data_IF_436671421202
#
_entry.id   IF_436671421202
#
_cell.length_a   1.000
_cell.length_b   1.000
_cell.length_c   1.000
_cell.angle_alpha   90.00
_cell.angle_beta   90.00
_cell.angle_gamma   90.00
#
_symmetry.space_group_name_H-M   'P 1'
#
loop_
_entity.id
_entity.type
_entity.pdbx_description
1 polymer ?
#
# COMPACT_ATOMS: atom_id res chain seq x y z
N UNK A 1 3.09 -5.24 18.34
CA UNK A 1 3.96 -4.35 17.45
C UNK A 1 3.88 -4.59 15.93
N UNK A 2 3.56 -3.53 14.46
CA UNK A 2 3.69 -4.36 13.21
C UNK A 2 4.66 -4.08 12.70
N UNK A 3 5.82 -4.35 13.10
CA UNK A 3 7.03 -4.71 12.61
C UNK A 3 8.22 -6.02 12.30
N UNK A 4 8.48 -6.71 11.41
CA UNK A 4 9.34 -7.20 11.58
C UNK A 4 10.75 -7.20 11.88
N UNK A 5 11.13 -8.39 12.75
CA UNK A 5 12.74 -7.87 13.87
C UNK A 5 13.96 -7.96 12.37
N UNK A 6 14.56 -7.56 13.00
CA UNK A 6 16.36 -7.74 12.04
C UNK A 6 16.47 -9.14 11.56
N UNK A 7 16.41 -9.98 12.95
CA UNK A 7 16.52 -11.54 12.07
C UNK A 7 15.23 -11.90 11.59
N UNK A 8 13.85 -11.77 11.76
CA UNK A 8 13.18 -12.29 10.75
C UNK A 8 13.38 -11.44 9.06
N UNK A 9 14.15 -10.31 8.94
CA UNK A 9 14.10 -9.58 7.93
C UNK A 9 15.25 -10.62 7.11
N UNK A 10 16.50 -10.29 7.84
CA UNK A 10 17.71 -11.17 7.34
C UNK A 10 17.25 -12.60 6.65
N UNK A 11 16.15 -13.24 7.67
CA UNK A 11 15.90 -14.54 7.07
C UNK A 11 14.92 -14.59 5.90
N UNK A 12 13.75 -13.50 5.45
CA UNK A 12 12.81 -13.19 4.40
C UNK A 12 13.93 -12.86 3.44
N UNK A 13 15.00 -12.00 3.17
CA UNK A 13 16.04 -11.64 2.67
C UNK A 13 16.60 -12.59 1.58
N UNK A 14 17.11 -13.53 2.51
CA UNK A 14 17.73 -15.17 2.19
C UNK A 14 16.67 -15.87 1.57
N UNK A 15 15.63 -15.93 2.24
CA UNK A 15 15.05 -16.94 1.52
C UNK A 15 14.20 -16.43 0.27
N UNK A 16 13.66 -15.21 0.25
CA UNK A 16 13.39 -14.58 -0.83
C UNK A 16 13.84 -14.69 -2.33
N UNK A 17 15.23 -14.62 -1.65
CA UNK A 17 16.92 -14.41 -3.09
C UNK A 17 16.86 -15.50 -3.32
N UNK A 18 16.86 -16.84 -2.20
CA UNK A 18 17.26 -18.16 -3.13
C UNK A 18 15.97 -18.40 -4.45
N UNK A 19 14.40 -18.22 -3.73
CA UNK A 19 13.64 -18.90 -4.76
C UNK A 19 13.75 -17.62 -5.89
N UNK A 20 13.99 -16.90 -5.67
CA UNK A 20 14.29 -15.35 -7.28
C UNK A 20 15.29 -16.47 -7.94
N UNK A 21 16.63 -16.45 -6.95
CA UNK A 21 17.34 -17.06 -8.12
C UNK A 21 17.25 -18.41 -8.27
N UNK A 22 16.18 -19.32 -8.39
CA UNK A 22 15.81 -20.73 -8.16
C UNK A 22 15.12 -20.21 -9.30
N UNK A 23 14.10 -19.89 -9.55
CA UNK A 23 12.79 -18.90 -10.78
C UNK A 23 13.90 -18.70 -11.63
N UNK A 24 14.98 -17.89 -11.85
CA UNK A 24 15.81 -16.66 -12.90
C UNK A 24 16.51 -18.10 -13.74
N UNK A 25 17.02 -19.07 -12.67
CA UNK A 25 18.06 -20.09 -13.20
C UNK A 25 16.99 -21.20 -14.25
N UNK A 26 15.94 -21.67 -13.89
CA UNK A 26 15.64 -21.93 -14.27
C UNK A 26 14.74 -21.74 -15.65
N UNK A 27 14.36 -20.66 -15.79
CA UNK A 27 13.36 -19.35 -16.43
C UNK A 27 13.88 -19.60 -17.84
N UNK A 28 13.32 -19.99 -18.82
CA UNK A 28 13.53 -19.87 -20.58
C UNK A 28 13.13 -18.22 -20.83
N UNK A 29 14.12 -17.53 -21.04
CA UNK A 29 13.57 -16.06 -21.36
C UNK A 29 12.58 -16.03 -22.46
N UNK A 30 12.89 -16.56 -23.31
CA UNK A 30 12.17 -16.85 -24.77
C UNK A 30 10.58 -17.10 -24.50
N UNK A 31 9.66 -17.47 -23.37
CA UNK A 31 8.80 -17.77 -22.74
C UNK A 31 8.32 -16.55 -22.17
N UNK A 32 9.07 -15.52 -22.26
CA UNK A 32 8.77 -14.36 -21.36
C UNK A 32 8.48 -12.87 -22.58
N UNK A 33 7.86 -12.14 -21.91
CA UNK A 33 8.75 -10.83 -23.00
C UNK A 33 8.61 -9.43 -22.17
N UNK A 34 9.18 -8.09 -22.43
CA UNK A 34 9.47 -7.38 -21.75
C UNK A 34 10.58 -7.37 -20.51
N UNK A 35 10.12 -6.74 -19.05
CA UNK A 35 10.86 -6.24 -18.45
C UNK A 35 11.07 -8.36 -17.89
N UNK A 36 10.29 -8.94 -17.81
CA UNK A 36 10.44 -10.50 -17.16
C UNK A 36 11.91 -11.09 -18.41
N UNK A 37 11.79 -10.91 -19.36
CA UNK A 37 12.80 -11.36 -20.20
C UNK A 37 13.69 -11.17 -20.37
N UNK A 38 14.18 -9.57 -19.91
CA UNK A 38 15.59 -9.03 -19.81
C UNK A 38 15.72 -9.41 -18.76
N UNK A 39 15.22 -9.31 -17.42
CA UNK A 39 16.01 -9.93 -16.38
C UNK A 39 16.01 -11.22 -16.09
N UNK A 40 15.23 -12.00 -16.74
CA UNK A 40 15.82 -13.33 -16.78
C UNK A 40 17.26 -14.02 -17.84
N UNK A 41 17.17 -12.86 -18.98
CA UNK A 41 18.44 -13.23 -19.64
C UNK A 41 19.65 -12.38 -19.30
N UNK A 42 19.51 -11.38 -18.50
CA UNK A 42 20.76 -10.69 -17.60
C UNK A 42 21.13 -11.95 -16.63
N UNK A 43 20.44 -12.43 -15.56
CA UNK A 43 20.75 -13.54 -14.71
C UNK A 43 21.28 -14.68 -15.53
N UNK A 44 21.06 -14.83 -16.92
CA UNK A 44 22.15 -15.66 -17.33
C UNK A 44 23.31 -15.86 -17.82
N UNK A 45 23.98 -14.37 -17.61
CA UNK A 45 24.63 -13.62 -18.21
C UNK A 45 25.59 -13.59 -16.87
N UNK A 46 24.92 -13.17 -16.06
CA UNK A 46 26.42 -12.79 -14.77
C UNK A 46 25.11 -12.85 -13.33
N UNK A 47 24.87 -14.33 -12.90
CA UNK A 47 24.53 -14.45 -12.00
C UNK A 47 24.41 -14.11 -10.55
N UNK A 48 26.29 -13.48 -10.00
CA UNK A 48 26.69 -13.24 -9.36
C UNK A 48 25.80 -11.54 -9.19
N UNK A 49 25.30 -10.80 -10.31
CA UNK A 49 24.61 -9.68 -10.00
C UNK A 49 23.52 -9.75 -9.39
N UNK A 50 23.03 -11.51 -8.80
CA UNK A 50 21.48 -11.31 -7.74
C UNK A 50 21.74 -11.55 -6.71
N UNK A 51 22.97 -11.92 -5.78
CA UNK A 51 22.70 -11.76 -4.73
C UNK A 51 22.23 -11.38 -3.78
N UNK A 52 21.68 -11.80 -2.30
CA UNK A 52 20.78 -10.71 -1.55
C UNK A 52 21.18 -9.08 -1.19
N UNK A 53 22.65 -9.17 -1.25
CA UNK A 53 23.08 -7.64 -1.30
C UNK A 53 22.77 -6.80 -2.60
N UNK A 54 23.17 -7.38 -3.69
CA UNK A 54 22.98 -6.69 -4.87
C UNK A 54 21.24 -6.18 -5.17
N UNK A 55 20.31 -7.28 -4.47
CA UNK A 55 18.99 -7.21 -4.66
C UNK A 55 18.56 -6.27 -3.67
N UNK A 56 19.09 -5.94 -2.66
CA UNK A 56 19.18 -5.11 -1.57
C UNK A 56 19.53 -3.90 -2.18
N UNK A 57 20.66 -3.49 -2.21
CA UNK A 57 21.33 -1.87 -3.50
C UNK A 57 20.04 -1.83 -4.14
N UNK A 58 20.06 -2.52 -4.88
CA UNK A 58 18.89 -2.54 -6.17
C UNK A 58 17.32 -1.87 -5.67
N UNK A 59 17.52 -2.03 -4.01
CA UNK A 59 15.54 -2.28 -3.52
C UNK A 59 16.19 -0.85 -2.63
N UNK A 60 17.08 -0.60 -2.10
CA UNK A 60 17.30 0.37 -0.83
C UNK A 60 16.83 2.06 -1.49
N UNK A 61 16.70 2.58 -2.32
CA UNK A 61 16.19 3.36 -2.95
C UNK A 61 14.30 3.76 -3.09
N UNK A 62 13.50 4.49 -2.38
CA UNK A 62 12.22 3.95 -2.84
C UNK A 62 12.09 4.95 -4.07
N UNK A 63 12.45 5.72 -4.38
CA UNK A 63 12.76 6.69 -5.99
C UNK A 63 12.79 5.85 -7.32
N UNK A 64 13.97 5.22 -7.06
CA UNK A 64 14.45 4.64 -7.89
C UNK A 64 14.14 3.02 -8.31
N UNK A 65 13.33 2.67 -7.27
CA UNK A 65 13.94 0.82 -7.01
C UNK A 65 13.13 0.30 -8.23
N UNK A 66 11.73 1.24 -8.39
CA UNK A 66 11.11 0.95 -9.76
C UNK A 66 11.77 0.48 -10.88
N UNK A 67 12.95 1.12 -11.32
CA UNK A 67 13.79 1.10 -12.08
C UNK A 67 14.36 -0.22 -12.42
N UNK A 68 14.22 -1.19 -11.10
CA UNK A 68 15.00 -2.53 -11.00
C UNK A 68 13.77 -3.77 -11.30
N UNK A 69 13.80 -4.64 -12.37
CA UNK A 69 12.78 -5.65 -12.38
C UNK A 69 12.97 -6.59 -11.23
N UNK A 70 14.32 -6.99 -11.19
CA UNK A 70 14.25 -8.11 -9.68
C UNK A 70 15.03 -7.54 -8.23
N UNK A 71 14.61 -7.42 -7.23
CA UNK A 71 14.97 -6.72 -6.20
C UNK A 71 14.75 -6.86 -5.09
N UNK A 72 15.13 -6.45 -4.03
CA UNK A 72 14.40 -6.84 -2.48
C UNK A 72 14.46 -5.38 -1.77
N UNK A 73 13.37 -4.27 -1.54
CA UNK A 73 12.88 -3.22 -0.84
C UNK A 73 12.92 -3.93 0.84
N UNK A 74 13.73 -3.05 1.59
CA UNK A 74 13.13 -2.85 2.77
C UNK A 74 12.65 -1.68 3.24
N UNK A 75 11.20 -1.59 3.32
CA UNK A 75 10.06 -0.82 3.54
C UNK A 75 9.83 -0.48 4.48
N UNK A 76 9.86 1.32 5.41
CA UNK A 76 9.85 1.29 6.40
C UNK A 76 11.39 0.60 7.38
N UNK A 77 12.39 1.06 7.10
CA UNK A 77 13.66 0.28 7.58
C UNK A 77 13.45 1.29 8.89
N UNK A 78 14.32 0.25 9.87
CA UNK A 78 14.74 0.85 11.18
C UNK A 78 15.60 0.16 11.77
N UNK A 79 16.65 0.77 12.80
CA UNK A 79 17.71 -0.48 13.90
C UNK A 79 17.33 -1.69 14.02
N UNK A 80 15.70 -1.78 14.54
CA UNK A 80 15.23 -3.31 14.89
C UNK A 80 14.93 -4.06 13.92
N UNK A 81 14.71 -3.22 12.43
CA UNK A 81 13.88 -4.25 11.13
C UNK A 81 13.37 -3.34 10.44
N UNK A 82 12.07 -3.71 9.86
CA UNK A 82 11.22 -2.88 8.43
C UNK A 82 9.71 -3.04 9.12
N UNK A 83 8.82 -2.29 8.38
CA UNK A 83 7.83 -2.52 8.18
C UNK A 83 7.02 -3.56 7.39
N UNK A 84 7.72 -3.37 6.41
CA UNK A 84 7.63 -4.53 5.45
C UNK A 84 9.00 -5.13 4.90
N UNK A 85 9.04 -6.14 3.97
CA UNK A 85 9.98 -6.51 2.87
C UNK A 85 9.24 -7.24 1.51
N UNK A 86 9.46 -6.59 0.75
CA UNK A 86 8.99 -6.33 -0.59
C UNK A 86 9.92 -7.37 -1.81
N UNK A 87 9.78 -8.07 -2.07
CA UNK A 87 10.90 -9.56 -2.67
C UNK A 87 10.08 -9.45 -4.34
N UNK A 88 10.50 -8.59 -5.09
CA UNK A 88 10.51 -8.57 -6.92
C UNK A 88 11.27 -9.48 -7.72
N UNK A 89 10.82 -10.43 -8.38
CA UNK A 89 11.67 -11.05 -9.46
C UNK A 89 10.93 -12.53 -9.75
N UNK A 90 10.08 -12.78 -9.78
CA UNK A 90 8.92 -14.34 -9.78
C UNK A 90 8.36 -13.95 -10.97
N UNK A 91 7.69 -14.27 -11.86
CA UNK A 91 6.50 -14.43 -12.52
C UNK A 91 5.99 -15.15 -13.41
N UNK A 92 4.02 -15.13 -13.20
CA UNK A 92 3.13 -15.84 -14.15
C UNK A 92 3.71 -17.09 -12.87
N UNK A 93 3.00 -17.87 -13.67
CA UNK A 93 2.24 -19.18 -12.37
C UNK A 93 3.48 -19.98 -11.53
N UNK A 94 4.63 -19.24 -11.95
CA UNK A 94 5.78 -19.97 -10.93
C UNK A 94 5.53 -18.97 -9.63
N UNK A 95 4.64 -18.21 -9.21
CA UNK A 95 4.56 -17.39 -8.05
C UNK A 95 3.62 -17.93 -7.38
N UNK A 96 2.71 -18.45 -7.80
CA UNK A 96 1.25 -19.11 -6.85
C UNK A 96 2.23 -20.62 -6.65
N UNK A 97 3.07 -21.28 -7.26
CA UNK A 97 4.01 -22.68 -6.72
C UNK A 97 4.88 -21.55 -5.29
N UNK A 98 5.54 -20.60 -5.87
CA UNK A 98 6.40 -20.07 -4.68
C UNK A 98 5.67 -19.39 -3.10
N UNK A 99 4.81 -18.88 -3.59
CA UNK A 99 4.59 -18.09 -2.38
C UNK A 99 3.85 -19.55 -1.45
N UNK A 100 2.71 -20.45 -1.82
CA UNK A 100 2.61 -21.73 -1.68
C UNK A 100 3.80 -22.35 -0.29
N UNK A 101 4.83 -22.38 -1.41
CA UNK A 101 6.66 -22.80 -0.38
C UNK A 101 6.66 -22.21 0.64
N UNK A 102 7.12 -20.49 0.17
CA UNK A 102 7.04 -19.44 1.23
C UNK A 102 6.16 -19.60 2.63
N UNK A 103 4.95 -19.68 2.02
CA UNK A 103 4.14 -19.96 3.66
C UNK A 103 4.23 -21.45 4.10
N UNK A 104 4.43 -22.12 3.70
CA UNK A 104 4.51 -23.71 4.42
C UNK A 104 6.16 -23.60 4.80
N UNK A 105 7.23 -22.65 4.69
CA UNK A 105 8.62 -22.60 5.41
C UNK A 105 8.48 -21.65 6.55
N UNK A 106 7.41 -20.18 6.14
CA UNK A 106 7.09 -19.15 7.88
C UNK A 106 6.13 -20.22 8.55
N UNK A 107 5.27 -20.79 8.34
CA UNK A 107 4.70 -21.75 9.34
C UNK A 107 5.13 -22.80 9.76
N UNK A 108 6.31 -23.53 9.30
CA UNK A 108 7.41 -24.77 9.88
C UNK A 108 8.09 -24.08 11.07
N UNK A 109 8.47 -22.74 10.67
CA UNK A 109 8.95 -21.65 11.77
C UNK A 109 8.68 -20.86 12.56
N UNK A 110 7.28 -21.02 13.13
CA UNK A 110 6.27 -21.14 14.42
C UNK A 110 6.10 -19.35 13.73
N UNK A 111 6.57 -18.50 13.03
CA UNK A 111 7.05 -17.37 12.17
C UNK A 111 5.36 -16.53 12.57
N UNK A 112 5.37 -15.30 12.87
CA UNK A 112 4.31 -14.57 12.93
C UNK A 112 4.69 -13.67 11.91
N UNK A 113 4.72 -14.47 11.05
CA UNK A 113 5.42 -13.47 9.42
C UNK A 113 4.09 -13.96 8.60
N UNK A 114 3.43 -13.33 7.59
CA UNK A 114 2.79 -13.45 6.30
C UNK A 114 2.72 -13.36 5.39
N UNK A 115 2.81 -13.93 3.83
CA UNK A 115 3.48 -13.30 2.86
C UNK A 115 1.86 -13.55 1.82
N UNK A 116 2.16 -12.26 0.78
CA UNK A 116 0.86 -12.26 -0.22
C UNK A 116 1.82 -11.74 -1.29
N UNK A 117 0.82 -11.95 -2.36
CA UNK A 117 1.44 -11.98 -4.08
C UNK A 117 0.78 -10.21 -3.61
N UNK A 118 1.68 -9.11 -4.86
CA UNK A 118 1.43 -8.09 -4.91
C UNK A 118 1.45 -7.86 -6.53
N UNK A 119 0.95 -7.55 -7.34
CA UNK A 119 1.60 -6.97 -8.23
C UNK A 119 1.16 -8.19 -9.22
N UNK A 120 2.19 -7.97 -10.61
CA UNK A 120 2.41 -9.00 -11.57
C UNK A 120 3.86 -9.94 -11.23
N UNK A 121 4.77 -9.57 -10.20
CA UNK A 121 5.63 -10.16 -9.76
C UNK A 121 6.20 -9.59 -8.36
N UNK A 122 5.63 -9.83 -7.21
CA UNK A 122 5.63 -9.05 -5.95
C UNK A 122 5.43 -10.47 -5.14
N UNK A 123 5.93 -10.74 -4.18
CA UNK A 123 6.12 -10.80 -3.04
C UNK A 123 5.93 -9.81 -1.52
N UNK A 124 5.14 -9.74 -0.69
CA UNK A 124 5.05 -8.53 0.17
C UNK A 124 4.78 -9.72 1.90
N UNK A 125 5.94 -9.41 2.49
CA UNK A 125 6.60 -9.82 4.19
C UNK A 125 5.73 -8.69 4.76
N UNK A 126 5.16 -9.58 5.74
CA UNK A 126 4.47 -8.61 7.03
C UNK A 126 4.60 -9.41 8.18
N UNK A 127 4.08 -8.24 9.36
CA UNK A 127 3.48 -9.21 10.92
C UNK A 127 2.47 -10.16 10.44
N UNK A 128 2.25 -11.30 11.02
CA UNK A 128 0.57 -11.63 11.08
C UNK A 128 -0.37 -10.29 11.63
N UNK A 129 -1.32 -10.56 10.81
CA UNK A 129 -2.33 -9.13 11.57
C UNK A 129 -2.12 -7.80 10.74
N UNK A 130 -1.46 -7.54 9.87
CA UNK A 130 -0.88 -6.50 9.20
C UNK A 130 -1.17 -6.82 7.79
N UNK A 131 -2.07 -6.09 7.32
CA UNK A 131 -2.99 -6.13 6.27
C UNK A 131 -3.35 -4.65 5.83
N UNK A 132 -4.15 -4.21 4.53
CA UNK A 132 -4.36 -3.07 4.16
C UNK A 132 -6.01 -2.93 5.00
N UNK A 133 -6.82 -3.63 5.67
CA UNK A 133 -7.71 -3.58 6.87
C UNK A 133 -7.16 -2.82 7.84
N UNK A 134 -6.04 -3.53 8.35
CA UNK A 134 -5.40 -2.85 9.81
C UNK A 134 -5.29 -1.04 10.07
N UNK A 135 -5.14 -0.38 9.27
CA UNK A 135 -5.51 1.30 9.38
C UNK A 135 -6.88 1.54 9.16
N UNK A 136 -8.03 0.68 8.56
CA UNK A 136 -9.15 0.99 8.53
C UNK A 136 -9.70 1.10 10.21
N UNK A 137 -9.47 -0.65 10.49
CA UNK A 137 -10.06 -1.04 12.06
C UNK A 137 -9.57 -0.25 12.99
N UNK A 138 -8.09 0.72 12.81
CA UNK A 138 -7.94 1.29 13.46
C UNK A 138 -8.34 3.00 13.56
N UNK A 139 -8.65 3.37 12.61
CA UNK A 139 -9.01 4.75 12.54
C UNK A 139 -10.95 5.11 13.13
N UNK A 140 -11.27 3.65 12.22
CA UNK A 140 -12.98 3.50 13.06
C UNK A 140 -13.28 3.14 14.16
N UNK A 141 -11.90 2.64 15.11
CA UNK A 141 -11.93 2.73 16.72
C UNK A 141 -11.17 4.05 17.39
N UNK A 142 -10.72 4.73 16.69
CA UNK A 142 -9.85 6.12 17.08
C UNK A 142 -10.05 7.44 16.71
N UNK A 143 -11.24 7.15 15.92
CA UNK A 143 -11.50 8.26 14.78
C UNK A 143 -11.74 9.69 15.36
N UNK A 144 -11.68 10.51 16.67
CA UNK A 144 -11.57 11.90 17.38
C UNK A 144 -10.46 11.95 17.32
N UNK A 145 -9.44 10.99 18.36
CA UNK A 145 -8.20 10.92 18.16
C UNK A 145 -7.19 11.30 17.32
N UNK A 146 -7.61 10.38 15.92
CA UNK A 146 -7.12 10.90 14.70
C UNK A 146 -7.60 11.91 13.86
N UNK A 147 -8.46 12.39 14.40
CA UNK A 147 -9.20 13.79 13.80
C UNK A 147 -8.33 15.14 14.66
N UNK A 148 -8.49 14.62 15.77
CA UNK A 148 -7.09 15.62 16.47
C UNK A 148 -5.80 15.50 16.48
N UNK A 149 -4.83 14.33 15.98
CA UNK A 149 -3.84 15.08 15.47
C UNK A 149 -3.79 15.22 14.25
N UNK A 150 -4.44 15.26 12.94
CA UNK A 150 -4.64 15.61 11.79
C UNK A 150 -4.63 16.72 11.93
N UNK A 151 -5.14 17.70 13.23
CA UNK A 151 -5.64 19.04 13.19
C UNK A 151 -6.79 19.65 12.55
N UNK A 152 -7.09 18.55 12.09
CA UNK A 152 -8.81 18.97 11.21
C UNK A 152 -9.41 20.28 11.15
N UNK A 153 -10.02 20.66 10.19
CA UNK A 153 -10.65 21.73 9.81
C UNK A 153 -11.76 21.28 9.18
N UNK A 154 -13.28 22.04 9.69
CA UNK A 154 -14.14 21.46 8.41
C UNK A 154 -14.14 22.23 7.34
N UNK A 155 -14.38 21.66 6.31
CA UNK A 155 -15.10 22.79 4.98
C UNK A 155 -16.27 23.17 4.89
N UNK A 156 -16.89 24.11 4.03
CA UNK A 156 -18.06 24.28 4.25
C UNK A 156 -18.98 23.40 3.79
N UNK A 157 -18.58 22.27 3.32
CA UNK A 157 -19.86 21.05 3.26
C UNK A 157 -19.92 19.73 4.11
N UNK A 158 -18.52 19.59 4.47
CA UNK A 158 -18.30 18.69 5.13
C UNK A 158 -17.82 18.93 6.32
N UNK A 159 -18.18 18.41 7.67
CA UNK A 159 -17.64 17.88 8.88
C UNK A 159 -17.40 16.82 9.43
N UNK A 160 -16.19 16.04 8.91
CA UNK A 160 -16.18 15.12 9.40
C UNK A 160 -15.96 14.55 11.15
N UNK A 161 -16.20 15.61 11.91
CA UNK A 161 -16.47 15.02 13.55
C UNK A 161 -18.19 14.57 13.19
N UNK A 162 -18.29 15.38 12.73
CA UNK A 162 -20.32 15.37 12.72
C UNK A 162 -20.56 14.15 11.27
N UNK A 163 -20.08 14.25 10.47
CA UNK A 163 -20.49 13.45 9.04
C UNK A 163 -19.89 12.27 9.47
N UNK A 164 -18.92 12.07 10.13
CA UNK A 164 -17.69 11.02 10.67
C UNK A 164 -17.53 10.01 9.02
N UNK A 165 -17.32 10.51 8.02
CA UNK A 165 -17.21 9.19 6.58
C UNK A 165 -15.69 9.74 6.30
N UNK A 166 -15.39 9.21 5.74
CA UNK A 166 -13.59 8.74 5.20
C UNK A 166 -14.00 7.97 3.87
N UNK A 167 -13.01 8.80 2.73
CA UNK A 167 -12.72 7.84 1.62
C UNK A 167 -11.45 7.38 1.48
N UNK A 168 -11.10 5.83 1.82
CA UNK A 168 -9.85 5.43 2.00
C UNK A 168 -9.48 4.60 0.05
N UNK A 169 -8.86 4.56 -0.45
CA UNK A 169 -8.60 3.98 -1.44
C UNK A 169 -7.08 3.41 -1.85
N UNK A 170 -6.63 2.00 -2.46
CA UNK A 170 -5.61 1.80 -3.13
C UNK A 170 -5.08 3.09 -3.74
N UNK A 171 -3.28 2.99 -4.11
CA UNK A 171 -2.71 3.79 -4.66
C UNK A 171 -2.75 2.92 -6.32
N UNK A 172 -2.18 2.12 -6.35
CA UNK A 172 -1.64 1.88 -8.01
C UNK A 172 -2.98 1.25 -8.96
N UNK A 173 -3.41 1.74 -9.68
CA UNK A 173 -4.35 1.04 -10.43
C UNK A 173 -5.69 1.80 -9.83
N UNK A 174 -5.60 2.64 -9.10
CA UNK A 174 -6.68 3.30 -8.22
C UNK A 174 -7.06 4.78 -8.71
N UNK A 175 -5.89 5.09 -7.43
CA UNK A 175 -5.87 6.77 -8.34
C UNK A 175 -4.72 7.23 -8.71
N UNK A 176 -3.67 6.75 -9.10
CA UNK A 176 -3.12 7.03 -10.03
C UNK A 176 -2.44 5.53 -10.42
N UNK A 177 -1.89 5.85 -12.07
CA UNK A 177 -1.57 4.51 -12.56
C UNK A 177 -0.23 3.83 -11.70
N UNK A 178 -0.09 2.61 -11.86
CA UNK A 178 1.05 2.03 -11.36
C UNK A 178 2.55 2.32 -11.84
N UNK A 179 3.48 1.79 -11.21
CA UNK A 179 4.93 2.26 -11.82
C UNK A 179 5.24 1.52 -13.18
N UNK A 180 6.34 2.11 -13.71
CA UNK A 180 6.55 1.62 -15.07
C UNK A 180 8.39 1.68 -14.57
N UNK A 181 8.90 0.91 -15.80
CA UNK A 181 10.37 0.88 -15.79
C UNK A 181 11.10 2.24 -15.27
N UNK A 182 10.28 2.97 -16.19
CA UNK A 182 10.60 4.67 -16.70
C UNK A 182 9.89 5.78 -15.92
N UNK A 183 8.89 5.26 -15.57
CA UNK A 183 8.04 6.33 -15.18
C UNK A 183 7.27 6.20 -13.87
N UNK A 184 7.26 6.69 -13.11
CA UNK A 184 6.31 6.40 -11.89
C UNK A 184 5.24 7.52 -11.79
N UNK A 185 4.01 6.67 -12.47
CA UNK A 185 2.89 8.16 -12.27
C UNK A 185 2.28 8.51 -10.78
N UNK A 186 2.08 9.75 -10.93
CA UNK A 186 1.54 10.52 -9.55
C UNK A 186 0.29 10.60 -9.12
N UNK A 187 -0.59 11.30 -8.78
CA UNK A 187 -2.09 12.03 -8.72
C UNK A 187 -2.24 12.98 -9.64
N UNK A 188 -0.82 13.68 -9.89
CA UNK A 188 -1.32 15.10 -10.99
C UNK A 188 -1.71 14.51 -12.46
N UNK A 189 -0.89 13.42 -12.67
CA UNK A 189 -1.28 12.90 -13.98
C UNK A 189 -2.68 12.02 -14.12
N UNK A 190 -3.03 12.36 -13.70
CA UNK A 190 -4.47 11.01 -13.21
C UNK A 190 -5.70 11.93 -13.51
N UNK A 191 -7.19 11.66 -14.47
CA UNK A 191 -8.03 12.08 -13.69
C UNK A 191 -8.86 12.36 -12.61
N UNK A 192 -8.16 11.70 -11.45
CA UNK A 192 -9.05 11.55 -10.15
C UNK A 192 -8.25 12.65 -9.12
N UNK A 193 -7.41 13.39 -9.58
CA UNK A 193 -6.68 14.90 -9.30
C UNK A 193 -7.73 15.68 -9.07
N UNK A 194 -8.71 16.02 -9.59
CA UNK A 194 -9.87 17.01 -9.67
C UNK A 194 -10.84 16.71 -8.92
N UNK A 195 -11.43 15.86 -8.77
CA UNK A 195 -12.66 15.33 -8.09
C UNK A 195 -12.41 14.73 -6.37
N UNK A 196 -10.65 14.92 -6.58
CA UNK A 196 -10.20 13.95 -4.72
C UNK A 196 -9.99 15.59 -3.98
N UNK A 197 -8.97 16.49 -5.14
CA UNK A 197 -9.44 18.16 -4.47
C UNK A 197 -10.34 18.69 -4.31
N UNK A 198 -11.68 18.35 -4.96
CA UNK A 198 -12.78 19.06 -4.60
C UNK A 198 -13.24 18.55 -3.57
N UNK A 199 -13.67 17.21 -3.07
CA UNK A 199 -13.95 16.21 -1.81
C UNK A 199 -13.24 16.91 -0.58
N UNK A 200 -11.99 17.20 -0.85
CA UNK A 200 -10.75 17.39 0.32
C UNK A 200 -11.10 19.23 0.40
N UNK A 201 -11.34 19.95 -0.52
CA UNK A 201 -11.76 21.14 -0.63
C UNK A 201 -13.21 21.61 0.33
N UNK A 202 -14.07 20.74 0.46
CA UNK A 202 -15.51 20.33 0.59
C UNK A 202 -15.34 19.97 2.31
N UNK A 203 -14.10 19.35 3.13
CA UNK A 203 -14.18 19.07 4.18
C UNK A 203 -14.06 17.91 4.60
N UNK A 204 -13.71 16.96 3.09
CA UNK A 204 -13.69 15.27 3.36
C UNK A 204 -12.37 14.86 4.28
N UNK A 205 -12.13 13.95 4.78
CA UNK A 205 -11.02 13.16 4.91
C UNK A 205 -10.63 11.89 3.52
N UNK A 206 -9.63 11.77 3.12
CA UNK A 206 -9.13 10.95 2.37
C UNK A 206 -7.93 10.07 2.98
N UNK A 207 -8.50 8.85 3.19
CA UNK A 207 -6.64 8.43 3.23
C UNK A 207 -6.09 7.34 2.08
N UNK A 208 -4.88 7.10 1.87
CA UNK A 208 -4.35 6.81 0.84
C UNK A 208 -4.06 5.26 1.42
N UNK A 209 -4.15 4.01 0.88
CA UNK A 209 -3.82 2.84 1.84
C UNK A 209 -2.89 2.00 0.25
N UNK A 210 -2.16 1.93 0.89
CA UNK A 210 -0.38 1.56 -0.26
C UNK A 210 0.30 0.27 0.44
N UNK A 211 0.52 -0.76 -0.20
CA UNK A 211 1.60 -1.58 0.14
C UNK A 211 3.16 -0.80 0.05
N UNK A 212 3.04 0.14 -0.89
CA UNK A 212 4.54 0.98 -1.35
C UNK A 212 5.00 1.25 0.10
N UNK A 213 6.09 1.68 -0.18
CA UNK A 213 7.25 2.36 1.18
C UNK A 213 6.48 3.81 1.21
N UNK A 214 6.22 4.31 2.42
CA UNK A 214 5.97 5.13 3.05
C UNK A 214 6.38 7.29 2.04
N UNK A 215 7.33 6.92 1.87
CA UNK A 215 8.04 8.05 1.11
C UNK A 215 7.42 7.88 -0.43
N UNK A 216 7.55 7.19 -1.28
CA UNK A 216 7.08 6.83 -2.38
C UNK A 216 5.41 7.20 -2.40
N UNK A 217 3.80 6.44 -1.78
CA UNK A 217 3.14 7.07 -1.66
C UNK A 217 3.01 7.91 -1.36
N UNK A 218 3.56 8.95 -0.36
CA UNK A 218 2.54 10.69 -0.04
C UNK A 218 3.31 11.28 -1.38
N UNK A 219 4.67 11.15 -1.86
CA UNK A 219 4.77 11.77 -2.83
C UNK A 219 4.16 12.18 -4.22
N UNK A 220 3.87 11.00 -4.19
CA UNK A 220 2.99 10.61 -5.71
C UNK A 220 1.47 11.12 -5.12
N UNK A 221 0.89 10.91 -4.06
CA UNK A 221 -0.23 12.04 -3.48
C UNK A 221 -0.19 13.14 -3.66
N UNK A 222 0.77 13.88 -3.11
CA UNK A 222 0.40 15.07 -2.28
C UNK A 222 1.30 15.70 -4.26
N UNK A 223 1.89 15.43 -4.98
CA UNK A 223 2.49 16.17 -6.20
C UNK A 223 1.12 16.40 -7.35
N UNK A 224 -0.11 16.25 -6.96
CA UNK A 224 -1.41 16.63 -7.58
C UNK A 224 -2.37 17.77 -6.73
N UNK A 225 -2.01 17.52 -5.44
CA UNK A 225 -2.47 18.14 -4.09
C UNK A 225 -2.49 19.70 -3.91
N UNK A 226 -3.30 20.53 -3.46
CA UNK A 226 -2.57 22.32 -3.26
C UNK A 226 -2.30 21.78 -1.63
N UNK A 227 -1.79 22.74 -0.84
CA UNK A 227 -0.86 22.18 0.30
C UNK A 227 -2.22 22.98 1.57
N UNK A 228 -3.38 23.63 1.18
CA UNK A 228 -4.70 23.94 2.09
C UNK A 228 -5.42 22.64 2.53
N UNK A 229 -5.20 21.94 1.67
CA UNK A 229 -5.92 20.51 1.90
C UNK A 229 -4.42 19.28 2.64
N UNK A 230 -3.88 19.33 3.03
CA UNK A 230 -3.36 18.52 3.33
C UNK A 230 -3.31 17.47 4.67
N UNK A 231 -3.99 19.24 5.75
CA UNK A 231 -4.42 18.24 6.77
C UNK A 231 -5.25 17.32 6.91
N UNK A 232 -6.08 17.31 5.70
CA UNK A 232 -7.39 16.20 5.31
C UNK A 232 -6.67 14.85 4.83
N UNK A 233 -5.62 14.37 5.22
CA UNK A 233 -4.51 13.28 4.07
C UNK A 233 -4.46 12.32 5.59
N UNK A 234 -4.74 11.11 5.09
CA UNK A 234 -4.03 10.24 6.19
C UNK A 234 -3.04 8.73 4.92
N UNK A 235 -2.15 8.72 5.11
CA UNK A 235 -1.77 7.54 4.73
C UNK A 235 -0.89 6.30 5.41
N UNK A 236 -1.79 5.19 5.27
CA UNK A 236 -1.63 3.94 5.51
C UNK A 236 -0.52 3.23 4.28
N UNK A 237 0.78 2.79 4.76
CA UNK A 237 1.75 2.32 3.57
C UNK A 237 1.88 1.20 4.42
N UNK A 238 3.32 0.66 3.93
CA UNK A 238 4.16 -0.72 4.10
C UNK A 238 2.83 -2.11 4.24
N UNK A 239 2.03 -1.64 3.60
CA UNK A 239 0.98 -2.99 3.18
C UNK A 239 0.34 -2.58 4.69
N UNK A 240 0.04 -1.41 5.42
CA UNK A 240 -0.68 -1.47 6.19
C UNK A 240 0.14 -1.23 7.83
N UNK A 241 1.13 -1.42 7.61
CA UNK A 241 2.45 -1.65 8.69
C UNK A 241 2.68 -0.10 9.89
N UNK A 242 2.23 1.00 9.11
CA UNK A 242 2.55 2.08 8.82
C UNK A 242 1.26 3.06 8.80
N UNK A 243 0.64 4.29 9.85
CA UNK A 243 -0.14 5.08 9.30
C UNK A 243 0.43 6.29 9.58
N UNK A 244 0.29 7.35 8.35
CA UNK A 244 0.83 8.72 9.15
C UNK A 244 -0.51 9.38 8.50
N UNK A 245 -0.12 11.10 8.99
CA UNK A 245 -0.72 12.39 8.66
C UNK A 245 0.13 13.34 7.49
N UNK A 246 -0.43 13.95 6.97
CA UNK A 246 0.39 15.11 6.16
C UNK A 246 0.20 16.24 7.19
N UNK A 247 1.35 16.95 7.83
CA UNK A 247 1.31 17.83 8.39
C UNK A 247 1.07 19.56 7.26
N UNK A 248 0.61 20.47 7.70
CA UNK A 248 0.77 21.68 6.86
C UNK A 248 1.99 21.97 6.20
N UNK A 249 3.15 21.26 6.31
CA UNK A 249 4.36 21.70 5.38
C UNK A 249 4.05 20.80 4.57
N UNK A 250 3.80 19.95 4.37
CA UNK A 250 3.65 18.35 3.63
C UNK A 250 5.19 17.77 3.98
N UNK A 251 4.65 17.82 5.33
CA UNK A 251 5.51 16.35 5.46
C UNK A 251 4.76 14.58 6.05
N UNK A 252 4.86 13.90 6.17
CA UNK A 252 4.14 12.71 6.64
C UNK A 252 4.85 12.34 7.88
N UNK A 253 3.48 12.64 9.01
CA UNK A 253 3.90 12.41 10.74
C UNK A 253 3.23 11.37 10.90
N UNK A 254 3.76 10.34 11.62
CA UNK A 254 3.22 9.26 12.00
C UNK A 254 2.40 9.44 12.85
N UNK A 255 1.20 8.21 12.75
CA UNK A 255 -0.10 8.62 13.75
C UNK A 255 0.35 8.19 15.26
N UNK A 256 0.48 8.66 16.50
CA UNK A 256 0.80 8.35 17.56
C UNK A 256 0.29 6.92 17.83
N UNK A 257 1.14 5.91 18.49
CA UNK A 257 0.80 4.68 18.90
C UNK A 257 0.33 3.53 18.03
N UNK A 258 -0.22 4.21 17.12
CA UNK A 258 -0.31 3.28 15.49
C UNK A 258 0.82 1.78 15.97
N UNK A 259 1.76 2.28 15.66
CA UNK A 259 2.66 0.86 15.05
C UNK A 259 2.49 -0.10 16.67
N UNK A 260 2.31 0.47 18.03
CA UNK A 260 2.22 -0.49 18.99
C UNK A 260 1.04 -0.99 19.47
N UNK A 261 -0.33 -0.23 19.01
CA UNK A 261 -1.41 -0.74 19.32
C UNK A 261 -2.61 -0.88 18.25
N UNK A 262 -2.33 -1.05 17.37
CA UNK A 262 -3.29 -1.25 15.98
C UNK A 262 -3.24 -2.80 15.89
N UNK A 263 -2.36 -3.81 16.30
CA UNK A 263 -2.86 -4.96 16.06
C UNK A 263 -3.83 -5.71 17.72
N UNK A 264 -3.59 -4.71 18.63
CA UNK A 264 -4.43 -5.14 19.65
C UNK A 264 -5.95 -4.38 19.54
N UNK A 265 -5.87 -3.18 19.00
CA UNK A 265 -7.08 -2.76 18.34
C UNK A 265 -8.18 -3.52 17.53
N UNK A 266 -7.33 -3.94 16.50
CA UNK A 266 -7.90 -4.76 15.52
C UNK A 266 -8.38 -6.14 16.01
N UNK A 267 -7.80 -6.50 17.04
CA UNK A 267 -7.97 -8.07 17.78
C UNK A 267 -9.29 -8.13 18.72
N UNK A 268 -9.92 -6.51 19.18
CA UNK A 268 -10.36 -6.15 19.97
C UNK A 268 -12.11 -6.51 19.33
N UNK A 269 -13.58 -6.80 20.31
CA UNK A 269 -14.27 -6.42 19.93
C UNK A 269 -14.68 -5.29 18.11
N UNK A 270 -15.61 -5.81 17.22
CA UNK A 270 -15.37 -5.16 16.39
C UNK A 270 -16.15 -4.42 16.87
N UNK A 271 -16.12 -2.61 16.86
CA UNK A 271 -16.74 -1.44 16.76
C UNK A 271 -17.95 -1.66 15.78
N UNK A 272 -19.15 -1.42 16.34
CA UNK A 272 -20.19 -1.28 15.19
C UNK A 272 -20.38 -0.25 14.60
N UNK A 273 -19.40 -0.35 13.70
CA UNK A 273 -19.27 0.87 12.38
C UNK A 273 -19.86 2.65 13.11
N UNK A 274 -18.55 3.17 13.66
CA UNK A 274 -19.06 4.57 14.18
C UNK A 274 -18.06 5.20 13.16
N UNK A 275 -17.05 5.03 12.60
CA UNK A 275 -17.03 5.86 10.85
C UNK A 275 -17.53 5.31 9.75
N UNK A 276 -18.13 6.25 8.65
CA UNK A 276 -18.24 5.48 7.73
C UNK A 276 -17.04 5.53 6.46
N UNK A 277 -16.60 4.35 6.60
CA UNK A 277 -14.91 4.38 5.92
C UNK A 277 -15.88 3.41 4.40
N UNK A 278 -15.92 4.31 3.01
CA UNK A 278 -15.88 4.03 1.46
C UNK A 278 -14.23 3.31 1.69
N UNK A 279 -14.14 2.18 0.47
CA UNK A 279 -12.84 1.93 0.36
C UNK A 279 -13.00 1.29 -1.18
N UNK A 280 -12.17 1.96 -1.89
CA UNK A 280 -11.95 2.12 -3.34
C UNK A 280 -10.53 0.88 -4.15
N UNK A 281 -10.73 0.16 -4.31
CA UNK A 281 -9.61 -0.57 -5.08
C UNK A 281 -9.66 -1.78 -6.20
N UNK A 282 -9.02 -2.10 -6.98
CA UNK A 282 -8.95 -2.39 -8.23
C UNK A 282 -8.46 -4.21 -8.13
N UNK A 283 -7.97 -4.36 -6.98
CA UNK A 283 -7.78 -6.28 -6.97
C UNK A 283 -8.74 -6.36 -6.05
N UNK A 284 -10.01 -7.38 -6.65
CA UNK A 284 -10.71 -7.84 -5.69
C UNK A 284 -10.87 -9.18 -5.49
N UNK A 285 -10.06 -9.71 -6.39
CA UNK A 285 -9.74 -11.37 -6.16
C UNK A 285 -9.47 -12.01 -4.73
N UNK A 286 -10.04 -13.08 -4.77
CA UNK A 286 -9.91 -14.28 -3.22
C UNK A 286 -8.32 -14.00 -2.52
N UNK A 287 -7.46 -13.96 -3.54
CA UNK A 287 -5.91 -13.42 -2.64
C UNK A 287 -5.74 -12.28 -3.49
N UNK A 288 -6.27 -11.24 -3.98
CA UNK A 288 -6.38 -9.75 -4.44
C UNK A 288 -5.93 -8.86 -2.99
N UNK A 289 -4.86 -8.00 -3.53
CA UNK A 289 -4.46 -6.99 -1.87
C UNK A 289 -5.26 -6.09 -1.15
N UNK A 290 -6.49 -6.23 -2.01
CA UNK A 290 -7.40 -4.90 -1.62
C UNK A 290 -8.69 -6.02 -0.80
N UNK A 291 -8.65 -7.37 -1.08
CA UNK A 291 -9.59 -8.26 -0.32
C UNK A 291 -10.05 -8.16 1.10
N UNK A 292 -8.40 -7.60 2.20
CA UNK A 292 -8.50 -7.68 2.84
C UNK A 292 -9.53 -6.05 3.29
N UNK A 293 -9.29 -5.35 2.96
CA UNK A 293 -9.99 -3.62 2.85
C UNK A 293 -11.27 -3.84 2.88
N UNK A 294 -11.87 -4.36 1.58
CA UNK A 294 -13.38 -4.81 1.01
C UNK A 294 -13.90 -5.33 2.00
N UNK A 295 -13.53 -6.47 2.86
CA UNK A 295 -14.31 -7.10 3.55
C UNK A 295 -14.06 -6.45 5.23
N UNK A 296 -13.02 -5.34 5.41
CA UNK A 296 -13.39 -4.77 6.32
C UNK A 296 -14.09 -3.62 6.66
N UNK A 297 -14.77 -2.93 5.35
CA UNK A 297 -15.60 -1.82 5.14
C UNK A 297 -17.02 -2.62 5.05
N UNK A 298 -16.83 -4.08 4.45
CA UNK A 298 -18.26 -4.56 3.80
C UNK A 298 -18.63 -3.81 2.72
N UNK A 299 -19.42 -5.13 2.28
CA UNK A 299 -19.85 -5.14 0.87
C UNK A 299 -20.57 -4.11 -0.06
N UNK A 300 -21.12 -2.92 0.71
CA UNK A 300 -22.06 -1.89 0.71
C UNK A 300 -21.04 0.01 0.63
N UNK A 301 -19.88 -1.06 1.21
CA UNK A 301 -19.09 0.29 1.29
C UNK A 301 -17.51 -0.02 0.59
N UNK A 302 -17.75 -0.82 -0.20
CA UNK A 302 -16.55 -1.53 -1.21
C UNK A 302 -16.61 -0.76 -2.53
N UNK A 303 -15.77 -0.49 -3.49
CA UNK A 303 -15.50 0.42 -4.84
C UNK A 303 -14.93 -0.24 -5.11
N UNK A 304 -15.05 -1.18 -6.20
CA UNK A 304 -14.05 -2.08 -7.24
C UNK A 304 -14.24 -1.08 -8.27
N UNK A 305 -12.97 -1.00 -9.04
CA UNK A 305 -12.43 -0.02 -10.11
C UNK A 305 -11.74 -1.11 -11.30
N UNK A 306 -12.17 -0.46 -12.50
CA UNK A 306 -11.24 -1.61 -13.21
C UNK A 306 -10.49 -0.15 -13.57
N UNK A 307 -10.28 0.89 -14.01
CA UNK A 307 -9.37 1.69 -14.05
C UNK A 307 -9.90 2.92 -13.06
N UNK A 308 -8.81 4.57 -13.58
CA UNK A 308 -8.65 5.50 -13.02
C UNK A 308 -10.14 5.98 -12.76
N UNK A 309 -10.81 6.28 -14.42
CA UNK A 309 -12.01 6.71 -14.52
C UNK A 309 -13.32 6.68 -13.60
N UNK A 310 -13.26 5.34 -13.37
CA UNK A 310 -13.94 4.49 -12.52
C UNK A 310 -14.33 5.29 -11.53
N UNK A 311 -12.91 5.31 -10.52
CA UNK A 311 -12.70 6.34 -8.99
C UNK A 311 -13.03 7.61 -9.54
N UNK A 312 -12.74 8.12 -10.51
CA UNK A 312 -12.82 9.84 -10.85
C UNK A 312 -14.83 9.84 -10.70
N UNK A 313 -15.22 8.97 -11.39
CA UNK A 313 -17.02 9.15 -11.67
C UNK A 313 -17.42 8.82 -10.34
N UNK A 314 -16.94 7.97 -9.29
CA UNK A 314 -17.48 7.52 -8.24
C UNK A 314 -17.02 8.52 -6.90
N UNK A 315 -16.30 9.35 -7.12
CA UNK A 315 -16.16 10.62 -6.52
C UNK A 315 -16.80 12.06 -6.94
N UNK A 316 -17.12 11.87 -8.06
CA UNK A 316 -18.06 12.91 -8.62
C UNK A 316 -19.75 12.58 -8.24
N UNK A 317 -20.05 11.38 -8.11
CA UNK A 317 -21.39 10.96 -7.61
C UNK A 317 -21.56 11.36 -6.44
N UNK A 318 -20.51 10.71 -5.46
CA UNK A 318 -21.13 10.48 -4.05
C UNK A 318 -20.77 11.98 -3.74
N UNK A 319 -20.28 13.32 -4.68
CA UNK A 319 -20.16 14.50 -4.22
C UNK A 319 -21.55 15.08 -4.40
N UNK A 320 -21.80 14.78 -5.56
CA UNK A 320 -23.79 14.99 -6.26
C UNK A 320 -24.21 14.57 -5.28
N UNK A 321 -24.44 13.53 -5.28
CA UNK A 321 -25.60 12.88 -4.28
C UNK A 321 -25.79 13.64 -2.62
N UNK A 322 -24.82 14.16 -2.17
CA UNK A 322 -24.43 14.76 -1.34
C UNK A 322 -24.20 16.19 -1.38
N UNK A 323 -25.28 16.98 -2.36
CA UNK A 323 -25.20 18.24 -2.83
C UNK A 323 -24.12 18.91 -2.01
N UNK A 324 -22.69 18.40 -2.54
CA UNK A 324 -20.95 19.19 -2.82
C UNK A 324 -21.16 20.10 -4.16
N UNK A 325 -22.00 21.44 -3.97
CA UNK A 325 -21.52 21.85 -5.35
C UNK A 325 -20.21 22.51 -5.42
N UNK A 326 -19.70 22.35 -6.75
CA UNK A 326 -18.47 23.13 -7.59
C UNK A 326 -18.51 24.63 -6.92
N UNK A 327 -17.12 24.93 -5.82
CA UNK A 327 -17.17 26.13 -5.62
C UNK A 327 -16.24 26.65 -6.91
#
# INVERSE_FOLDING_TARGET
MTYLTSAEVKHIVHLSGAHIRLFLGNANPDDFTGESKNAIAAFHRGPGEFSDERMLEKGADAGTAHQHAVRIELRGAHPQGAAQVAAKGIWGLAREKTIAVLRAELEQRNSAITVRTAGSSSFEFNRSGVDKSLPLRYIDARWDEILNQMVYVPGPFIDSRLDRAVIAADGDGTIYDGPALTHLPALKDGPVRTPLTRYLKAGGVFMLVSGNDLTRAWRRLLDGLPPDIYPRLLIAANGGADLARIGKDGRAEFIHDYRSKALEIAAGPKNKNALDIVYIGDDPGPDGNDRPAFEAVGQQRAVVVKDLNDTKLFLEQWMHERKIHSA
#
